data_IF_106492059085
#
_entry.id   IF_106492059085
#
_cell.length_a   1.000
_cell.length_b   1.000
_cell.length_c   1.000
_cell.angle_alpha   90.00
_cell.angle_beta   90.00
_cell.angle_gamma   90.00
#
_symmetry.space_group_name_H-M   'P 1'
#
loop_
_entity.id
_entity.type
_entity.pdbx_description
1 polymer ?
#
# COMPACT_ATOMS: atom_id res chain seq x y z
N UNK A 1 10.76 -6.99 -31.09
CA UNK A 1 11.33 -8.13 -29.88
C UNK A 1 10.94 -6.72 -29.08
N UNK A 2 10.31 -6.56 -28.36
CA UNK A 2 9.71 -6.00 -27.26
C UNK A 2 8.78 -6.92 -26.20
N UNK A 3 9.47 -7.55 -25.18
CA UNK A 3 8.93 -8.93 -24.22
C UNK A 3 8.11 -8.17 -23.51
N UNK A 4 6.69 -6.99 -23.58
CA UNK A 4 6.00 -7.34 -22.49
C UNK A 4 5.59 -8.49 -21.39
N UNK A 5 6.16 -8.69 -20.60
CA UNK A 5 5.45 -9.91 -19.90
C UNK A 5 6.02 -9.82 -18.87
N UNK A 6 5.56 -8.60 -17.98
CA UNK A 6 5.24 -8.66 -16.42
C UNK A 6 4.14 -9.50 -15.83
N UNK A 7 3.85 -11.23 -15.81
CA UNK A 7 3.64 -12.20 -14.86
C UNK A 7 3.05 -11.21 -13.19
N UNK A 8 2.21 -10.53 -13.06
CA UNK A 8 1.98 -10.20 -11.24
C UNK A 8 1.54 -11.35 -10.34
N UNK A 9 3.37 -12.01 -10.46
CA UNK A 9 3.00 -13.55 -10.05
C UNK A 9 2.61 -14.03 -8.62
N UNK A 10 2.63 -13.21 -7.72
CA UNK A 10 1.97 -13.14 -6.48
C UNK A 10 1.12 -12.59 -5.71
N UNK A 11 -0.27 -12.03 -6.14
CA UNK A 11 -0.84 -10.86 -4.86
C UNK A 11 -1.50 -12.27 -4.36
N UNK A 12 -1.20 -11.91 -2.97
CA UNK A 12 -2.09 -12.46 -1.92
C UNK A 12 -2.93 -11.10 -1.19
N UNK A 13 -3.84 -11.63 -1.05
CA UNK A 13 -5.45 -10.72 -0.53
C UNK A 13 -5.68 -10.89 0.88
N UNK A 14 -5.58 -10.11 2.02
CA UNK A 14 -6.06 -11.03 3.45
C UNK A 14 -6.91 -9.77 3.50
N UNK A 15 -8.05 -10.08 4.09
CA UNK A 15 -9.49 -9.67 4.66
C UNK A 15 -9.23 -9.19 5.57
N UNK A 16 -8.46 -7.24 5.53
CA UNK A 16 -9.16 -6.69 7.18
C UNK A 16 -10.08 -5.78 7.12
N UNK A 17 -10.61 -5.79 8.29
CA UNK A 17 -11.64 -4.70 8.63
C UNK A 17 -11.67 -4.08 9.88
N UNK A 18 -10.66 -3.79 10.60
CA UNK A 18 -10.16 -3.22 11.54
C UNK A 18 -9.58 -1.50 11.47
N UNK A 19 -9.03 -1.37 10.07
CA UNK A 19 -9.17 0.10 9.98
C UNK A 19 -9.77 0.09 8.74
N UNK A 20 -9.85 1.52 8.79
CA UNK A 20 -10.05 2.15 7.71
C UNK A 20 -9.29 2.95 6.99
N UNK A 21 -7.48 3.47 7.48
CA UNK A 21 -6.74 4.23 7.05
C UNK A 21 -6.19 3.39 5.82
N UNK A 22 -5.46 3.95 5.02
CA UNK A 22 -4.80 3.33 3.69
C UNK A 22 -3.34 3.59 3.63
N UNK A 23 -2.92 2.40 3.50
CA UNK A 23 -0.94 2.64 3.59
C UNK A 23 -0.34 1.71 2.55
N UNK A 24 0.50 2.09 2.50
CA UNK A 24 1.30 1.74 1.28
C UNK A 24 2.61 1.13 1.67
N UNK A 25 3.10 -0.08 1.86
CA UNK A 25 4.13 -0.16 2.42
C UNK A 25 5.29 -0.97 1.22
N UNK A 26 6.20 -0.55 1.07
CA UNK A 26 7.59 -1.12 -0.13
C UNK A 26 8.81 -1.56 0.84
N UNK A 27 9.18 -2.78 0.45
CA UNK A 27 10.57 -3.87 0.36
C UNK A 27 10.25 -3.76 2.22
N UNK A 28 8.88 -3.54 2.94
CA UNK A 28 8.95 -3.44 4.46
C UNK A 28 10.30 -2.40 4.51
N UNK A 29 10.27 -1.22 4.32
CA UNK A 29 11.03 -0.60 4.78
C UNK A 29 10.58 0.56 4.41
N UNK A 30 9.57 1.10 3.80
CA UNK A 30 9.09 2.23 3.81
C UNK A 30 7.47 2.26 3.57
N UNK A 31 6.84 2.92 5.01
CA UNK A 31 5.59 3.69 5.04
C UNK A 31 4.96 4.90 4.19
N UNK A 32 3.90 4.37 3.72
CA UNK A 32 3.22 5.74 2.65
C UNK A 32 1.71 5.76 3.29
N UNK A 33 1.27 6.61 3.98
CA UNK A 33 -0.05 6.97 3.99
C UNK A 33 -0.72 7.78 2.71
N UNK A 34 -2.13 6.90 2.39
CA UNK A 34 -2.75 7.40 1.35
C UNK A 34 -3.96 7.92 1.89
N UNK A 35 -4.41 9.63 1.50
CA UNK A 35 -5.38 10.14 2.06
C UNK A 35 -6.32 9.88 1.33
N UNK A 36 -6.40 9.55 0.09
CA UNK A 36 -7.29 8.95 -1.08
C UNK A 36 -7.27 7.60 -1.46
N UNK A 37 -8.60 7.01 -1.88
CA UNK A 37 -8.22 5.68 -2.40
C UNK A 37 -7.80 5.89 -3.72
N UNK A 38 -7.01 4.59 -3.90
CA UNK A 38 -5.83 4.26 -5.54
C UNK A 38 -6.98 4.69 -6.71
N UNK A 39 -8.00 4.40 -6.85
CA UNK A 39 -9.03 4.51 -7.72
C UNK A 39 -9.04 6.32 -8.02
N UNK A 40 -9.04 6.94 -6.75
CA UNK A 40 -9.04 8.15 -6.97
C UNK A 40 -7.78 8.70 -7.43
N UNK A 41 -6.72 8.22 -7.07
CA UNK A 41 -5.31 9.25 -7.15
C UNK A 41 -5.25 9.48 -8.92
N UNK A 42 -5.89 8.99 -9.32
CA UNK A 42 -5.59 9.15 -11.00
C UNK A 42 -6.89 10.17 -11.57
N UNK A 43 -7.70 10.59 -10.41
CA UNK A 43 -9.24 11.39 -11.11
C UNK A 43 -9.15 12.76 -10.00
N UNK A 44 -8.08 12.57 -8.71
CA UNK A 44 -8.13 14.06 -7.87
C UNK A 44 -7.17 14.02 -7.23
N UNK A 45 -6.34 15.10 -7.34
CA UNK A 45 -5.45 15.16 -6.02
C UNK A 45 -5.86 14.81 -4.77
N UNK A 46 -4.91 14.16 -4.36
CA UNK A 46 -5.01 13.79 -2.92
C UNK A 46 -3.25 13.78 -2.20
N UNK A 47 -3.50 14.26 -0.54
CA UNK A 47 -1.84 14.19 -0.20
C UNK A 47 -1.42 12.70 -0.02
N UNK A 48 -0.23 12.40 -0.02
CA UNK A 48 0.74 11.17 0.19
C UNK A 48 1.30 11.31 1.15
N UNK A 49 1.82 10.75 2.64
CA UNK A 49 2.74 11.42 3.36
C UNK A 49 4.00 10.30 3.76
N UNK A 50 4.91 10.41 3.57
CA UNK A 50 6.02 9.18 4.07
C UNK A 50 6.09 9.30 5.49
N UNK A 51 5.69 8.18 6.36
CA UNK A 51 5.73 8.10 7.51
C UNK A 51 6.41 7.31 8.00
N UNK A 52 7.24 8.02 9.07
CA UNK A 52 8.55 7.41 10.32
C UNK A 52 7.66 6.39 11.17
N UNK A 53 7.38 5.85 10.86
CA UNK A 53 6.67 4.40 11.92
C UNK A 53 7.78 2.99 11.62
N UNK A 54 7.66 2.36 12.83
CA UNK A 54 8.33 1.11 13.12
C UNK A 54 7.15 0.22 11.87
N UNK A 55 7.68 -0.48 11.32
CA UNK A 55 6.69 -1.52 10.14
C UNK A 55 6.21 -2.59 11.13
N UNK A 56 7.16 -2.93 11.96
CA UNK A 56 6.88 -3.99 12.34
C UNK A 56 5.18 -4.13 13.66
N UNK A 57 5.78 -2.95 14.11
CA UNK A 57 4.36 -2.77 14.86
C UNK A 57 2.72 -2.25 13.98
N UNK A 58 2.98 -1.81 12.48
CA UNK A 58 1.88 -2.11 11.75
C UNK A 58 1.83 -3.39 11.43
N UNK A 59 2.49 -4.14 10.91
CA UNK A 59 2.35 -5.64 10.59
C UNK A 59 2.15 -6.34 11.66
N UNK A 60 2.72 -6.35 13.03
CA UNK A 60 1.50 -7.43 13.67
C UNK A 60 0.03 -7.24 14.15
N UNK A 61 -0.51 -5.69 13.48
CA UNK A 61 -1.76 -4.90 13.99
C UNK A 61 -2.47 -5.90 12.78
N UNK A 62 -1.84 -6.44 11.43
CA UNK A 62 -2.12 -6.58 10.59
C UNK A 62 -2.77 -8.43 10.89
N UNK A 63 -1.77 -9.05 11.55
CA UNK A 63 -2.13 -10.62 12.37
C UNK A 63 -3.43 -10.43 13.00
#
# INVERSE_FOLDING_TARGET
>A
MLQKYFPYKNITLKTFKNSHDRFLILDKKEIYHLGASLKDLGKKWFAFSKINLNINEILEKLE
#
